data_IF_592174027960
#
_entry.id   IF_592174027960
#
_cell.length_a   1.000
_cell.length_b   1.000
_cell.length_c   1.000
_cell.angle_alpha   90.00
_cell.angle_beta   90.00
_cell.angle_gamma   90.00
#
_symmetry.space_group_name_H-M   'P 1'
#
loop_
_entity.id
_entity.type
_entity.pdbx_description
1 polymer ?
#
# COMPACT_ATOMS: atom_id res chain seq x y z
N UNK A 1 -7.96 -4.07 9.88
CA UNK A 1 -8.81 -5.63 10.41
C UNK A 1 -10.43 -5.15 10.23
N UNK A 2 -11.33 -6.10 10.07
CA UNK A 2 -12.98 -5.70 10.32
C UNK A 2 -13.31 -6.77 10.27
N UNK A 3 -14.17 -6.81 10.94
CA UNK A 3 -15.34 -8.33 11.48
C UNK A 3 -16.26 -7.96 11.20
N UNK A 4 -17.44 -8.26 10.19
CA UNK A 4 -18.40 -8.19 9.93
C UNK A 4 -19.66 -9.54 10.29
N UNK A 5 -20.39 -9.09 10.57
CA UNK A 5 -21.51 -10.47 10.79
C UNK A 5 -21.88 -10.81 9.44
N UNK A 6 -21.94 -12.39 9.32
CA UNK A 6 -21.97 -12.91 7.67
C UNK A 6 -23.42 -12.89 7.44
N UNK A 7 -24.41 -13.22 8.94
CA UNK A 7 -26.15 -13.65 8.61
C UNK A 7 -26.95 -11.83 9.04
N UNK A 8 -27.88 -11.57 7.63
CA UNK A 8 -28.31 -10.35 7.65
C UNK A 8 -29.18 -10.44 8.72
N UNK A 9 -29.67 -11.40 9.50
CA UNK A 9 -30.68 -11.14 11.53
C UNK A 9 -29.83 -12.81 11.86
N UNK A 10 -30.27 -12.32 13.08
CA UNK A 10 -29.99 -13.24 14.29
C UNK A 10 -28.68 -13.38 15.07
N UNK A 11 -27.57 -14.32 14.28
CA UNK A 11 -26.77 -14.79 14.13
C UNK A 11 -25.37 -14.11 14.00
N UNK A 12 -25.38 -13.66 15.69
CA UNK A 12 -24.29 -12.51 16.38
C UNK A 12 -22.84 -13.34 16.15
N UNK A 13 -22.79 -14.73 16.36
CA UNK A 13 -21.87 -15.59 16.99
C UNK A 13 -20.91 -15.91 15.67
N UNK A 14 -21.81 -15.42 14.11
CA UNK A 14 -21.20 -16.20 13.06
C UNK A 14 -20.88 -14.53 12.17
N UNK A 15 -19.20 -14.63 12.28
CA UNK A 15 -18.55 -13.58 11.93
C UNK A 15 -17.77 -13.59 10.72
N UNK A 16 -17.12 -13.13 9.80
CA UNK A 16 -15.95 -12.92 9.27
C UNK A 16 -15.23 -11.88 9.72
N UNK A 17 -13.70 -12.51 9.76
CA UNK A 17 -12.87 -11.55 9.48
C UNK A 17 -11.71 -11.12 8.21
N UNK A 18 -11.52 -9.55 8.05
CA UNK A 18 -10.99 -9.00 6.61
C UNK A 18 -9.81 -8.46 7.15
N UNK A 19 -8.87 -8.61 6.68
CA UNK A 19 -7.66 -7.55 6.73
C UNK A 19 -7.14 -6.72 6.10
N UNK A 20 -6.81 -5.91 5.55
CA UNK A 20 -6.16 -4.97 4.14
C UNK A 20 -4.73 -4.80 4.81
N UNK A 21 -3.85 -5.19 4.32
CA UNK A 21 -2.18 -4.72 4.75
C UNK A 21 -1.92 -4.47 3.59
N UNK A 22 -1.44 -3.15 4.19
CA UNK A 22 -0.64 -1.91 3.46
C UNK A 22 0.96 -2.48 3.80
N UNK A 23 1.55 -2.68 2.28
CA UNK A 23 3.42 -2.85 2.56
C UNK A 23 3.93 -1.48 2.42
N UNK A 24 4.57 -0.79 3.71
CA UNK A 24 5.40 0.19 3.28
C UNK A 24 6.91 -0.17 3.41
N UNK A 25 7.35 0.40 2.10
CA UNK A 25 8.91 0.43 1.70
C UNK A 25 9.54 1.27 1.80
N UNK A 26 10.40 1.81 2.17
CA UNK A 26 11.54 3.01 2.19
C UNK A 26 12.81 2.78 1.64
N UNK A 27 13.30 3.90 0.68
CA UNK A 27 14.42 3.80 -0.02
C UNK A 27 15.12 4.71 0.63
N UNK A 28 16.60 4.98 0.47
CA UNK A 28 16.98 6.18 0.82
C UNK A 28 18.08 6.37 -0.11
N UNK A 29 18.63 7.32 -1.21
CA UNK A 29 19.51 7.68 -2.18
C UNK A 29 20.22 8.76 -1.61
N UNK A 30 21.77 7.77 -1.09
CA UNK A 30 22.44 8.86 -1.13
C UNK A 30 23.34 9.54 -2.23
N UNK A 31 23.56 10.69 -1.89
CA UNK A 31 23.78 11.50 -3.56
C UNK A 31 23.10 11.02 -4.74
N UNK A 32 22.04 11.82 -4.84
CA UNK A 32 21.62 11.92 -5.84
C UNK A 32 22.12 12.86 -7.06
N UNK A 33 22.47 12.28 -8.02
CA UNK A 33 22.55 13.07 -9.18
C UNK A 33 21.52 13.64 -10.20
N UNK A 34 21.52 14.65 -10.63
CA UNK A 34 20.50 15.22 -11.77
C UNK A 34 19.86 13.70 -12.52
N UNK A 35 20.51 13.25 -12.90
CA UNK A 35 20.31 11.79 -13.95
C UNK A 35 19.75 11.01 -13.20
N UNK A 36 19.90 10.77 -11.52
CA UNK A 36 19.34 9.87 -11.01
C UNK A 36 17.99 10.20 -10.98
N UNK A 37 17.58 11.43 -10.33
CA UNK A 37 16.43 12.12 -10.20
C UNK A 37 15.11 12.20 -11.36
N UNK A 38 15.49 12.30 -12.70
CA UNK A 38 15.06 12.24 -13.92
C UNK A 38 14.58 10.76 -14.23
N UNK A 39 15.74 9.73 -13.84
CA UNK A 39 15.35 8.04 -14.00
C UNK A 39 14.21 7.90 -13.94
N UNK A 40 13.80 8.31 -11.94
CA UNK A 40 13.33 8.00 -11.12
C UNK A 40 11.88 8.43 -11.31
N UNK A 41 11.37 9.81 -11.87
CA UNK A 41 10.66 10.49 -12.49
C UNK A 41 9.97 9.50 -13.64
N UNK A 42 10.67 8.79 -14.44
CA UNK A 42 10.50 8.30 -15.80
C UNK A 42 10.25 6.64 -15.28
N UNK A 43 10.25 6.22 -13.97
CA UNK A 43 10.25 4.72 -13.74
C UNK A 43 8.66 4.15 -14.16
N UNK A 44 8.12 3.80 -14.85
CA UNK A 44 7.13 3.22 -14.96
C UNK A 44 6.92 1.77 -13.45
N UNK A 45 6.41 2.37 -12.52
CA UNK A 45 5.39 1.60 -11.40
C UNK A 45 4.53 0.74 -11.84
N UNK A 46 4.34 -0.56 -11.40
CA UNK A 46 2.78 -1.84 -11.74
C UNK A 46 1.62 -0.93 -11.07
N UNK A 47 0.58 -0.81 -11.97
CA UNK A 47 -0.22 0.05 -11.26
C UNK A 47 -0.58 -1.33 -10.06
N UNK A 48 -1.09 -0.33 -8.97
CA UNK A 48 -1.33 -0.78 -7.39
C UNK A 48 -0.35 -0.26 -6.49
N UNK A 49 0.65 0.52 -7.00
CA UNK A 49 1.81 0.39 -5.83
C UNK A 49 1.95 2.12 -6.29
N UNK A 50 1.64 3.07 -4.61
CA UNK A 50 1.73 4.25 -4.59
C UNK A 50 2.96 4.66 -4.16
N UNK A 51 3.82 5.67 -4.62
CA UNK A 51 4.69 5.94 -4.45
C UNK A 51 4.98 7.40 -3.99
N UNK A 52 5.55 7.90 -3.19
CA UNK A 52 5.92 9.32 -2.75
C UNK A 52 7.53 9.41 -2.72
N UNK A 53 7.47 10.08 -3.36
CA UNK A 53 9.04 10.66 -3.27
C UNK A 53 9.38 11.93 -2.46
N UNK A 54 10.08 12.01 -1.80
CA UNK A 54 10.40 13.22 -0.43
C UNK A 54 11.77 13.84 -0.94
N UNK A 55 12.08 14.68 -1.75
CA UNK A 55 13.62 15.74 -1.66
C UNK A 55 13.72 16.10 -0.47
#
# INVERSE_FOLDING_TARGET
RYTVLRSPHIDKKSREQFEMRTHKRLIDIYEPTARTVEALNRLVVPAGVFVKIKA
#
